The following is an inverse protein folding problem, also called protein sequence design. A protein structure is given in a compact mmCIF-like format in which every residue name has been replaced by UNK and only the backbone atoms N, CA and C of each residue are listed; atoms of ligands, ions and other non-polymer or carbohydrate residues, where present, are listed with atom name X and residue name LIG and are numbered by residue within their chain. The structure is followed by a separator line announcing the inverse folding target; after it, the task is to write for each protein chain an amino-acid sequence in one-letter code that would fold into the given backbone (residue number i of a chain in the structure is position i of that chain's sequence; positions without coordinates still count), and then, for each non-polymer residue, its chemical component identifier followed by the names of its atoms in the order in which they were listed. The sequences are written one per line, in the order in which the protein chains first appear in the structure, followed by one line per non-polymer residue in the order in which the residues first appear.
data_IF_799567475898
#
_entry.id   IF_799567475898
#
_cell.length_a   1.000
_cell.length_b   1.000
_cell.length_c   1.000
_cell.angle_alpha   90.00
_cell.angle_beta   90.00
_cell.angle_gamma   90.00
#
_symmetry.space_group_name_H-M   'P 1'
#
loop_
_entity.id
_entity.type
_entity.pdbx_description
1 polymer ?
#
# COMPACT_ATOMS: atom_id res chain seq x y z
N UNK A 1 13.54 7.21 -5.27
CA UNK A 1 12.20 7.76 -5.70
C UNK A 1 11.13 6.94 -4.46
N UNK A 2 11.81 6.84 -3.71
CA UNK A 2 10.38 5.74 -2.89
C UNK A 2 9.99 6.60 -1.88
N UNK A 3 10.51 6.95 -1.42
CA UNK A 3 10.79 7.91 -0.05
C UNK A 3 9.54 8.93 -0.35
N UNK A 4 10.45 9.99 -1.89
CA UNK A 4 9.31 10.72 -2.99
C UNK A 4 8.16 10.66 -2.90
N UNK A 5 7.83 8.82 -3.37
CA UNK A 5 6.65 8.72 -3.46
C UNK A 5 5.30 8.82 -2.67
N UNK A 6 6.35 7.66 -1.19
CA UNK A 6 5.91 7.75 -0.42
C UNK A 6 5.37 9.35 0.33
N UNK A 7 5.99 10.04 0.22
CA UNK A 7 6.07 11.71 0.32
C UNK A 7 4.50 12.40 -0.64
N UNK A 8 4.63 11.80 -1.70
CA UNK A 8 3.91 12.05 -2.65
C UNK A 8 2.86 11.91 -1.74
N UNK A 9 2.40 10.71 -1.71
CA UNK A 9 0.81 9.90 -0.89
C UNK A 9 0.94 10.66 0.29
N UNK A 10 1.47 10.73 0.75
CA UNK A 10 0.85 11.40 1.69
C UNK A 10 0.55 12.90 2.04
N UNK A 11 0.81 13.77 0.80
CA UNK A 11 0.43 14.91 0.25
C UNK A 11 -0.38 15.10 -0.67
N UNK A 12 -0.60 13.86 -1.80
CA UNK A 12 -1.72 13.76 -2.89
C UNK A 12 -2.98 14.65 -2.55
N UNK A 13 -3.27 14.25 -1.32
CA UNK A 13 -4.56 15.09 -1.11
C UNK A 13 -4.76 16.91 -1.38
N UNK A 14 -3.80 17.43 -0.25
CA UNK A 14 -3.01 18.39 0.09
C UNK A 14 -3.15 19.14 -1.77
N UNK A 15 -2.49 18.48 -2.56
CA UNK A 15 -2.06 18.93 -3.73
C UNK A 15 -3.14 18.73 -4.66
N UNK A 16 -3.81 18.05 -4.68
CA UNK A 16 -5.39 17.83 -5.60
C UNK A 16 -6.03 18.93 -5.28
N UNK A 17 -6.57 19.39 -3.95
CA UNK A 17 -6.96 20.48 -3.23
C UNK A 17 -6.42 21.92 -3.85
N UNK A 18 -5.15 21.23 -3.70
CA UNK A 18 -4.46 22.86 -4.18
C UNK A 18 -3.95 23.63 -5.27
N UNK A 19 -4.31 22.39 -6.11
CA UNK A 19 -4.64 22.78 -7.53
C UNK A 19 -5.43 22.76 -8.19
N UNK A 20 -6.44 22.03 -7.95
CA UNK A 20 -8.10 22.44 -8.53
C UNK A 20 -8.17 21.22 -9.53
N UNK A 21 -7.20 20.26 -9.47
CA UNK A 21 -7.09 19.29 -10.60
C UNK A 21 -7.94 18.24 -10.57
N UNK A 22 -8.37 18.18 -9.03
CA UNK A 22 -9.62 17.11 -8.84
C UNK A 22 -11.15 18.00 -8.43
N UNK A 23 -12.19 17.18 -8.97
CA UNK A 23 -13.68 17.84 -8.11
C UNK A 23 -13.69 16.97 -7.00
N UNK A 24 -14.33 16.92 -6.56
CA UNK A 24 -15.02 15.69 -5.20
C UNK A 24 -16.34 15.44 -5.78
N UNK A 25 -16.96 14.32 -5.73
CA UNK A 25 -17.66 13.42 -5.99
C UNK A 25 -18.55 13.23 -4.89
N UNK A 26 -19.14 13.78 -4.09
CA UNK A 26 -19.28 12.86 -2.96
C UNK A 26 -20.40 12.00 -2.66
N UNK A 27 -20.85 11.85 -3.99
CA UNK A 27 -21.75 10.31 -3.71
C UNK A 27 -20.63 9.01 -3.92
N UNK A 28 -19.73 9.42 -4.32
CA UNK A 28 -18.64 8.07 -4.19
C UNK A 28 -18.68 8.00 -2.03
N UNK A 29 -18.97 8.88 -1.41
CA UNK A 29 -19.14 8.52 0.14
C UNK A 29 -20.06 7.37 0.30
N UNK A 30 -21.16 7.26 -0.38
CA UNK A 30 -22.15 6.20 0.16
C UNK A 30 -22.30 5.25 -1.02
N UNK A 31 -21.03 5.03 -1.43
CA UNK A 31 -20.86 3.92 -2.12
C UNK A 31 -21.47 3.86 -3.35
N UNK A 32 -21.27 4.85 -4.13
CA UNK A 32 -21.85 4.93 -5.46
C UNK A 32 -20.91 4.23 -6.68
N UNK A 33 -19.28 4.07 -6.40
CA UNK A 33 -18.53 3.40 -6.91
C UNK A 33 -17.28 2.66 -6.09
N UNK A 34 -17.23 1.62 -6.09
CA UNK A 34 -16.47 0.32 -5.60
C UNK A 34 -14.82 1.04 -5.64
N UNK A 35 -14.49 1.30 -4.31
CA UNK A 35 -12.31 1.02 -4.14
C UNK A 35 -11.97 0.48 -4.98
N UNK A 36 -11.15 0.65 -5.76
CA UNK A 36 -9.91 -0.03 -6.14
C UNK A 36 -9.18 -1.04 -5.20
N UNK A 37 -9.32 -1.11 -4.41
CA UNK A 37 -9.06 -2.09 -3.25
C UNK A 37 -9.38 -3.13 -3.28
N UNK A 38 -8.34 -4.50 -2.73
CA UNK A 38 -8.14 -5.40 -2.31
C UNK A 38 -8.18 -5.61 -0.70
N UNK A 39 -8.82 -6.60 -0.16
CA UNK A 39 -8.04 -6.87 1.19
C UNK A 39 -8.27 -8.52 1.77
N UNK A 40 -7.07 -9.51 2.11
CA UNK A 40 -7.03 -10.63 2.37
C UNK A 40 -7.82 -10.92 3.29
N UNK A 41 -8.26 -10.15 4.30
CA UNK A 41 -8.84 -9.91 5.69
C UNK A 41 -10.01 -10.35 5.46
N UNK A 42 -11.37 -11.93 5.63
CA UNK A 42 -12.63 -11.51 5.78
C UNK A 42 -12.79 -10.48 6.76
N UNK A 43 -13.37 -9.81 6.28
CA UNK A 43 -13.50 -8.84 7.66
C UNK A 43 -15.30 -8.31 7.82
N UNK A 44 -15.77 -9.96 8.79
CA UNK A 44 -17.28 -9.95 8.87
C UNK A 44 -17.61 -9.51 9.89
N UNK A 45 -16.94 -9.18 11.31
CA UNK A 45 -17.03 -8.48 12.52
C UNK A 45 -16.31 -7.31 12.63
N UNK A 46 -16.60 -6.54 13.65
CA UNK A 46 -16.50 -4.75 14.33
C UNK A 46 -14.61 -5.20 14.29
N UNK A 47 -14.23 -6.19 14.79
CA UNK A 47 -12.76 -6.52 15.27
C UNK A 47 -11.96 -6.39 13.88
N UNK A 48 -12.27 -7.10 13.21
CA UNK A 48 -11.84 -7.66 11.96
C UNK A 48 -11.66 -6.27 10.74
N UNK A 49 -12.92 -5.93 11.12
CA UNK A 49 -13.51 -4.48 10.22
C UNK A 49 -12.29 -3.37 10.34
N UNK A 50 -12.03 -2.94 11.43
CA UNK A 50 -11.55 -2.07 12.30
C UNK A 50 -10.20 -2.23 12.02
N UNK A 51 -9.44 -3.60 11.52
CA UNK A 51 -7.93 -3.85 11.54
C UNK A 51 -7.74 -3.51 10.14
N UNK A 52 -8.89 -3.81 9.35
CA UNK A 52 -8.67 -3.47 7.48
C UNK A 52 -9.00 -2.01 7.64
N UNK A 53 -9.60 -1.41 8.09
CA UNK A 53 -10.05 0.29 8.06
C UNK A 53 -8.60 0.70 8.94
N UNK A 54 -7.97 0.49 9.54
CA UNK A 54 -6.83 1.14 10.13
C UNK A 54 -5.44 0.91 9.29
N UNK A 55 -5.51 -0.56 8.31
CA UNK A 55 -4.63 -0.82 7.75
C UNK A 55 -4.37 0.03 6.41
N UNK A 56 -5.72 0.30 6.26
CA UNK A 56 -5.97 1.66 4.82
C UNK A 56 -5.61 2.91 5.23
N UNK A 57 -6.60 3.30 6.55
CA UNK A 57 -5.71 5.07 6.46
C UNK A 57 -5.22 5.36 7.51
N UNK A 58 -4.88 3.98 8.51
CA UNK A 58 -3.67 4.71 9.36
C UNK A 58 -2.86 3.30 10.02
N UNK A 59 -2.05 2.73 8.76
CA UNK A 59 -0.80 2.48 9.13
C UNK A 59 -0.19 2.63 10.34
N UNK A 60 0.54 1.68 11.10
CA UNK A 60 1.90 1.53 12.05
C UNK A 60 2.93 2.18 11.39
N UNK A 61 3.45 1.33 10.78
CA UNK A 61 4.61 2.14 9.69
C UNK A 61 4.81 1.87 8.45
N UNK A 62 6.12 2.11 8.05
CA UNK A 62 6.16 3.02 6.79
C UNK A 62 7.01 1.66 6.30
N UNK A 63 6.86 0.94 5.18
CA UNK A 63 8.06 -0.11 4.38
C UNK A 63 9.62 -0.02 4.30
N UNK A 64 9.59 1.71 4.64
CA UNK A 64 11.44 2.47 4.61
C UNK A 64 11.73 2.04 5.58
N UNK A 65 11.05 2.29 6.15
CA UNK A 65 11.52 2.20 7.93
C UNK A 65 12.16 0.92 8.02
N UNK A 66 11.99 -0.06 7.68
CA UNK A 66 11.86 -1.16 8.00
C UNK A 66 13.03 -1.91 6.92
N UNK A 67 13.83 -1.12 6.38
CA UNK A 67 14.99 -2.09 5.40
C UNK A 67 15.74 -2.73 6.25
N UNK A 68 15.86 -4.26 5.42
CA UNK A 68 16.70 -5.13 5.84
C UNK A 68 16.32 -5.52 7.18
N UNK A 69 14.94 -5.38 7.74
CA UNK A 69 14.56 -5.94 9.07
C UNK A 69 13.32 -6.92 8.52
N UNK A 70 12.88 -7.70 9.20
CA UNK A 70 12.05 -8.68 8.81
C UNK A 70 10.62 -8.09 9.59
N UNK A 71 9.60 -8.60 8.36
CA UNK A 71 8.00 -8.74 8.50
C UNK A 71 7.40 -10.09 8.54
N UNK A 72 6.32 -10.55 9.72
CA UNK A 72 5.60 -11.64 9.54
C UNK A 72 4.25 -11.22 9.09
N UNK A 73 4.65 -11.53 7.73
CA UNK A 73 2.85 -10.93 7.22
C UNK A 73 2.43 -12.19 7.00
N UNK A 74 0.98 -11.92 7.46
CA UNK A 74 -0.10 -12.51 7.57
C UNK A 74 -0.67 -12.13 6.24
N UNK A 75 -1.30 -11.26 6.59
CA UNK A 75 -2.85 -10.44 4.86
C UNK A 75 -2.02 -9.32 4.35
N UNK A 76 -2.50 -9.07 3.31
CA UNK A 76 -2.10 -8.03 2.64
C UNK A 76 -3.71 -6.92 2.49
N UNK A 77 -3.43 -5.55 2.59
CA UNK A 77 -4.07 -4.71 1.59
C UNK A 77 -3.23 -3.96 0.49
N UNK A 78 -4.02 -4.09 -0.59
CA UNK A 78 -3.94 -2.89 -1.49
C UNK A 78 -4.64 -2.26 -2.51
N UNK A 79 -4.40 -1.28 -2.69
CA UNK A 79 -5.10 -0.30 -3.19
C UNK A 79 -4.71 0.39 -4.66
N UNK A 80 -5.46 1.24 -5.61
CA UNK A 80 -4.28 1.98 -6.42
C UNK A 80 -5.04 3.01 -6.64
N UNK A 81 -4.24 4.28 -6.39
CA UNK A 81 -3.87 5.49 -6.18
C UNK A 81 -3.71 6.41 -6.58
N UNK A 82 -4.01 7.37 -7.25
CA UNK A 82 -3.66 9.00 -8.49
C UNK A 82 -2.66 9.33 -7.59
N UNK A 83 -1.67 9.70 -8.27
CA UNK A 83 -0.70 10.26 -7.90
C UNK A 83 -0.41 11.77 -8.91
N UNK A 84 -0.62 13.07 -8.08
CA UNK A 84 -0.19 13.57 -9.16
C UNK A 84 0.67 14.77 -9.56
N UNK A 85 1.38 14.40 -10.69
CA UNK A 85 2.72 14.90 -11.00
C UNK A 85 2.70 16.24 -11.07
N UNK A 86 3.69 17.41 -9.86
CA UNK A 86 3.72 18.61 -9.67
C UNK A 86 3.78 19.32 -11.41
N UNK A 87 4.82 18.91 -11.87
CA UNK A 87 5.26 19.72 -12.63
C UNK A 87 4.03 19.24 -14.04
N UNK A 88 4.00 18.44 -15.05
CA UNK A 88 3.04 18.09 -16.30
C UNK A 88 1.42 18.23 -15.33
N UNK A 89 1.14 18.08 -13.81
CA UNK A 89 -0.54 18.01 -13.84
C UNK A 89 -0.88 16.28 -14.10
N UNK A 90 0.26 15.51 -14.62
CA UNK A 90 -0.41 14.39 -15.05
C UNK A 90 -1.16 13.26 -13.52
N UNK A 91 -1.45 13.05 -13.70
CA UNK A 91 -1.87 11.56 -12.78
C UNK A 91 -1.86 10.41 -13.35
N UNK A 92 -0.91 10.10 -12.51
CA UNK A 92 -0.47 8.30 -12.22
C UNK A 92 -0.90 7.27 -11.73
N UNK A 93 -1.43 6.33 -12.19
CA UNK A 93 -1.96 5.27 -10.82
C UNK A 93 -1.13 4.57 -10.50
N UNK A 94 -0.88 4.17 -9.17
CA UNK A 94 0.21 3.70 -8.38
C UNK A 94 -0.30 2.58 -7.51
N UNK A 95 0.42 1.25 -7.20
CA UNK A 95 -0.36 0.62 -5.91
C UNK A 95 0.12 0.97 -4.84
N UNK A 96 -0.62 1.16 -4.14
CA UNK A 96 -0.27 0.76 -2.38
C UNK A 96 -0.31 0.26 -1.81
N UNK A 97 0.15 -0.99 -0.91
CA UNK A 97 0.18 -1.84 -0.55
C UNK A 97 0.72 -1.67 0.90
N UNK A 98 -0.17 -2.41 1.49
CA UNK A 98 0.12 -2.29 3.15
C UNK A 98 -0.12 -4.09 3.38
N UNK A 99 1.37 -4.49 4.27
CA UNK A 99 1.23 -5.93 4.84
C UNK A 99 0.90 -5.76 6.51
N UNK A 100 0.08 -6.72 6.64
CA UNK A 100 -0.38 -6.84 7.74
C UNK A 100 0.02 -8.01 8.28
N UNK A 101 0.66 -7.67 9.24
CA UNK A 101 1.74 -8.74 10.62
C UNK A 101 0.79 -9.49 11.02
N UNK A 102 1.04 -10.78 11.37
CA UNK A 102 0.77 -11.88 12.06
C UNK A 102 0.13 -11.04 13.90
N UNK A 103 0.43 -9.78 14.16
CA UNK A 103 -0.11 -8.81 15.47
C UNK A 103 -1.33 -7.97 14.69
N UNK A 104 -1.30 -7.83 13.50
CA UNK A 104 -2.40 -7.14 13.10
C UNK A 104 -1.93 -5.81 12.63
N UNK A 105 -0.26 -5.29 13.17
CA UNK A 105 0.04 -4.46 12.76
C UNK A 105 0.35 -4.37 11.18
N UNK A 106 0.01 -2.74 10.04
CA UNK A 106 0.29 -2.87 9.44
C UNK A 106 1.35 -1.92 9.01
N UNK A 107 2.08 -1.96 7.60
CA UNK A 107 3.13 -1.70 6.99
C UNK A 107 2.92 -1.06 5.30
N UNK A 108 3.21 0.60 5.56
CA UNK A 108 2.94 0.66 4.14
C UNK A 108 3.66 1.13 3.20
N UNK A 109 3.20 0.96 1.56
CA UNK A 109 4.73 1.19 0.72
C UNK A 109 3.97 1.39 -0.41
N UNK A 110 4.29 2.92 -1.20
CA UNK A 110 3.46 3.05 -2.47
C UNK A 110 4.78 2.79 -3.58
N UNK A 111 4.94 1.49 -4.18
CA UNK A 111 5.83 0.72 -4.92
C UNK A 111 5.57 -0.21 -5.71
N UNK A 112 6.07 -0.03 -6.79
CA UNK A 112 5.79 -0.86 -8.15
C UNK A 112 6.61 -2.47 -7.56
N UNK A 113 7.78 -2.19 -7.06
CA UNK A 113 8.74 -3.10 -6.79
C UNK A 113 8.03 -3.97 -5.90
N UNK A 114 7.17 -3.41 -4.84
CA UNK A 114 6.23 -3.93 -3.60
C UNK A 114 5.62 -4.90 -4.34
N UNK A 115 4.66 -4.31 -5.17
CA UNK A 115 3.53 -4.94 -5.85
C UNK A 115 3.98 -6.16 -6.51
N UNK A 116 5.28 -5.97 -7.16
CA UNK A 116 5.87 -7.49 -8.30
C UNK A 116 6.10 -8.23 -7.11
N UNK A 117 6.86 -8.07 -5.67
CA UNK A 117 7.08 -9.19 -5.19
C UNK A 117 5.96 -9.44 -4.15
N UNK A 118 4.57 -9.04 -4.49
CA UNK A 118 3.61 -9.62 -4.02
C UNK A 118 2.52 -10.41 -4.71
N UNK A 119 2.81 -10.24 -6.31
CA UNK A 119 2.10 -10.91 -7.00
C UNK A 119 3.30 -12.55 -7.18
N UNK A 120 4.62 -12.24 -6.74
CA UNK A 120 5.26 -13.42 -7.24
C UNK A 120 5.03 -14.60 -5.58
N UNK A 121 4.65 -13.89 -4.18
CA UNK A 121 4.80 -14.47 -3.12
C UNK A 121 3.51 -15.54 -3.42
N UNK A 122 2.33 -14.58 -4.24
CA UNK A 122 0.78 -15.57 -4.48
C UNK A 122 1.02 -16.08 -4.84
N UNK A 123 1.90 -16.30 -6.05
CA UNK A 123 1.94 -17.23 -7.26
C UNK A 123 2.79 -18.67 -6.85
N UNK A 124 3.42 -18.15 -6.04
CA UNK A 124 4.66 -19.32 -5.30
C UNK A 124 3.61 -19.85 -4.00
N UNK A 125 3.39 -18.95 -3.30
CA UNK A 125 2.56 -19.78 -1.95
C UNK A 125 1.36 -19.76 -1.87
N UNK A 126 0.88 -19.28 -2.76
CA UNK A 126 -0.83 -18.90 -3.01
C UNK A 126 -1.62 -17.62 -2.17
N UNK A 127 -2.82 -17.56 -2.08
CA UNK A 127 -3.51 -16.13 -2.04
C UNK A 127 -3.01 -15.97 -0.09
N UNK A 128 -2.92 -14.99 0.58
CA UNK A 128 -3.31 -15.10 1.94
C UNK A 128 -4.69 -15.08 2.50
N UNK A 129 -5.37 -15.43 3.40
CA UNK A 129 -4.22 -15.12 4.92
C UNK A 129 -2.93 -16.08 4.86
N UNK A 130 -2.05 -15.49 4.70
CA UNK A 130 -0.90 -16.60 4.75
C UNK A 130 -0.99 -17.66 6.22
N UNK A 131 -0.76 -19.06 6.94
CA UNK A 131 -1.10 -19.22 8.17
C UNK A 131 0.13 -20.89 8.06
N UNK A 132 1.17 -20.77 8.45
CA UNK A 132 1.91 -20.13 8.72
C UNK A 132 2.71 -18.29 8.04
N UNK A 133 2.60 -17.17 9.06
CA UNK A 133 3.03 -16.25 8.02
C UNK A 133 4.02 -16.11 7.33
N UNK A 134 3.98 -15.61 6.34
CA UNK A 134 5.20 -15.35 5.37
C UNK A 134 6.75 -14.73 6.14
N UNK A 135 7.73 -15.18 6.78
CA UNK A 135 9.07 -13.85 7.24
C UNK A 135 9.16 -13.35 5.66
N UNK A 136 9.78 -12.32 5.70
CA UNK A 136 9.88 -11.30 4.49
C UNK A 136 11.25 -10.42 5.37
N UNK A 137 12.09 -10.18 4.37
CA UNK A 137 12.89 -9.06 4.38
C UNK A 137 13.18 -8.42 3.66
N UNK A 138 12.62 -6.74 3.95
CA UNK A 138 12.29 -5.54 3.52
C UNK A 138 14.02 -5.30 2.81
N UNK A 139 13.96 -5.71 1.50
CA UNK A 139 15.10 -4.70 0.71
C UNK A 139 15.12 -3.62 0.16
N UNK A 140 15.89 -3.05 -0.34
CA UNK A 140 15.73 -1.91 -1.36
C UNK A 140 16.78 -2.03 -2.31
N UNK A 141 16.46 -1.64 -3.09
CA UNK A 141 17.12 -1.64 -4.56
C UNK A 141 17.27 -0.39 -5.37
N UNK A 142 18.65 -0.42 -6.00
CA UNK A 142 19.13 0.86 -6.43
C UNK A 142 18.19 0.34 -8.21
N UNK A 143 17.21 1.20 -8.64
CA UNK A 143 17.22 1.56 -10.12
C UNK A 143 17.38 2.63 -10.86
N UNK A 144 18.24 2.49 -11.99
CA UNK A 144 18.60 4.09 -12.74
C UNK A 144 18.60 4.88 -11.63
N UNK A 145 17.71 5.72 -11.21
CA UNK A 145 18.34 7.33 -10.58
C UNK A 145 17.02 7.15 -9.08
N UNK A 146 16.68 5.85 -9.23
CA UNK A 146 15.72 6.15 -7.89
C UNK A 146 16.21 4.41 -7.51
N UNK A 147 15.32 4.10 -6.33
CA UNK A 147 15.30 3.00 -5.42
C UNK A 147 13.97 2.70 -5.76
N UNK A 148 13.62 1.01 -5.44
CA UNK A 148 12.59 0.74 -5.39
C UNK A 148 12.66 -0.21 -3.99
N UNK A 149 11.31 -0.59 -3.34
CA UNK A 149 11.77 -1.67 -1.97
C UNK A 149 11.40 -2.83 -2.55
N UNK A 150 11.53 -4.20 -2.57
CA UNK A 150 11.25 -5.02 -2.86
C UNK A 150 11.27 -6.19 -1.55
N UNK A 151 10.84 -7.61 -1.32
CA UNK A 151 11.00 -8.77 -0.28
C UNK A 151 12.08 -9.73 -0.70
N UNK A 152 12.46 -10.44 0.96
CA UNK A 152 13.50 -11.50 0.47
C UNK A 152 13.33 -12.02 1.38
N UNK A 153 12.78 -13.59 1.15
CA UNK A 153 12.75 -14.53 1.91
C UNK A 153 14.27 -14.75 2.83
#
# INVERSE_FOLDING_TARGET
MNDKAVEIFSNVESEIVETGIREYDVSELMGGEALQAVCSIDAVDPETKAIVFNAANNPDHKVKDFVNKTINVKDIYAEIIEIANEETREITKVPRIVLIDADGLAFECVSVGMYSAIRKLVAIYGAPTWEPPLTVTVKQKSVGKGSMYTLQM
#
